data_IF_954617426999
#
_entry.id   IF_954617426999
#
_cell.length_a   1.000
_cell.length_b   1.000
_cell.length_c   1.000
_cell.angle_alpha   90.00
_cell.angle_beta   90.00
_cell.angle_gamma   90.00
#
_symmetry.space_group_name_H-M   'P 1'
#
loop_
_entity.id
_entity.type
_entity.pdbx_description
1 polymer ?
#
# COMPACT_ATOMS: atom_id res chain seq x y z
N UNK A 1 1.28 18.31 -21.22
CA UNK A 1 1.61 19.61 -20.57
C UNK A 1 2.23 19.00 -19.63
N UNK A 2 3.72 18.41 -19.03
CA UNK A 2 4.48 18.35 -18.34
C UNK A 2 4.52 18.78 -16.76
N UNK A 3 4.05 18.75 -15.50
CA UNK A 3 4.08 19.45 -14.72
C UNK A 3 6.01 19.31 -14.00
N UNK A 4 6.25 20.52 -13.73
CA UNK A 4 7.74 20.72 -13.52
C UNK A 4 8.52 20.09 -12.72
N UNK A 5 7.73 19.55 -12.15
CA UNK A 5 8.36 19.07 -10.54
C UNK A 5 7.60 17.81 -10.33
N UNK A 6 7.45 17.14 -11.28
CA UNK A 6 6.55 15.67 -11.11
C UNK A 6 7.52 14.77 -11.85
N UNK A 7 8.70 13.95 -11.04
CA UNK A 7 9.05 12.45 -11.57
C UNK A 7 8.25 11.47 -11.93
N UNK A 8 6.97 11.41 -11.72
CA UNK A 8 5.90 11.38 -10.88
C UNK A 8 5.31 10.27 -11.68
N UNK A 9 5.53 8.90 -11.27
CA UNK A 9 4.36 7.94 -11.52
C UNK A 9 3.39 7.89 -10.40
N UNK A 10 3.11 8.77 -9.61
CA UNK A 10 2.22 8.98 -8.42
C UNK A 10 0.79 9.98 -9.25
N UNK A 11 0.60 10.08 -10.30
CA UNK A 11 -0.64 10.46 -10.46
C UNK A 11 -1.52 10.38 -10.71
N UNK A 12 -2.71 10.45 -9.37
CA UNK A 12 -3.91 9.73 -9.51
C UNK A 12 -4.73 10.66 -9.30
N UNK A 13 -5.70 10.46 -10.13
CA UNK A 13 -7.19 10.86 -10.02
C UNK A 13 -7.49 11.27 -9.25
N UNK A 14 -8.20 10.15 -8.47
CA UNK A 14 -8.70 9.53 -7.37
C UNK A 14 -8.20 8.54 -6.61
N UNK A 15 -8.11 8.81 -5.49
CA UNK A 15 -7.72 7.96 -4.15
C UNK A 15 -9.20 7.23 -3.53
N UNK A 16 -9.45 6.26 -3.38
CA UNK A 16 -10.40 5.32 -2.92
C UNK A 16 -9.67 4.61 -1.81
N UNK A 17 -10.70 4.23 -1.04
CA UNK A 17 -9.97 2.86 0.16
C UNK A 17 -10.79 1.39 -0.70
N UNK A 18 -10.01 0.63 -0.90
CA UNK A 18 -9.68 -0.82 -0.98
C UNK A 18 -11.13 -1.09 -0.60
N UNK A 19 -11.76 -0.85 0.36
CA UNK A 19 -13.27 -1.57 0.58
C UNK A 19 -14.11 -1.10 -0.05
N UNK A 20 -14.61 -0.22 -0.65
CA UNK A 20 -14.99 0.52 -1.47
C UNK A 20 -15.06 0.44 -3.01
N UNK A 21 -13.48 -0.16 -3.64
CA UNK A 21 -13.08 0.19 -4.62
C UNK A 21 -13.27 -1.74 -5.28
N UNK A 22 -13.30 -2.60 -4.02
CA UNK A 22 -13.54 -3.97 -4.37
C UNK A 22 -15.11 -4.66 -4.90
N UNK A 23 -15.86 -4.38 -4.13
CA UNK A 23 -17.18 -3.90 -4.82
C UNK A 23 -17.55 -3.90 -5.96
N UNK A 24 -17.25 -2.83 -6.09
CA UNK A 24 -16.91 -2.22 -7.78
C UNK A 24 -16.34 -2.62 -8.85
N UNK A 25 -15.50 -3.32 -8.78
CA UNK A 25 -14.36 -4.54 -9.65
C UNK A 25 -14.68 -5.73 -9.40
N UNK A 26 -15.25 -6.31 -8.43
CA UNK A 26 -15.34 -7.12 -8.78
C UNK A 26 -17.19 -7.79 -7.85
N UNK A 27 -17.90 -8.42 -8.25
CA UNK A 27 -19.12 -9.01 -7.60
C UNK A 27 -19.15 -9.90 -6.86
N UNK A 28 -18.24 -11.06 -7.28
CA UNK A 28 -18.15 -12.32 -6.19
C UNK A 28 -17.43 -11.79 -4.79
N UNK A 29 -17.97 -11.92 -3.81
CA UNK A 29 -17.44 -11.69 -2.40
C UNK A 29 -16.56 -12.71 -1.98
N UNK A 30 -16.62 -13.91 -2.76
CA UNK A 30 -15.32 -14.63 -2.44
C UNK A 30 -13.92 -14.27 -2.98
N UNK A 31 -14.42 -13.82 -4.45
CA UNK A 31 -13.47 -13.57 -5.25
C UNK A 31 -12.35 -12.56 -4.26
N UNK A 32 -13.08 -11.35 -4.05
CA UNK A 32 -12.94 -10.34 -3.54
C UNK A 32 -12.30 -10.54 -1.75
N UNK A 33 -12.39 -11.95 -1.23
CA UNK A 33 -11.95 -11.94 -0.45
C UNK A 33 -10.73 -13.03 -0.76
N UNK A 34 -10.59 -13.57 -1.49
CA UNK A 34 -9.16 -14.70 -1.85
C UNK A 34 -8.38 -13.27 -2.53
N UNK A 35 -8.74 -12.10 -3.23
CA UNK A 35 -7.83 -10.78 -3.67
C UNK A 35 -7.12 -10.17 -2.87
N UNK A 36 -7.63 -9.90 -1.70
CA UNK A 36 -7.51 -9.32 -0.30
C UNK A 36 -6.43 -9.96 0.31
N UNK A 37 -6.61 -11.62 0.57
CA UNK A 37 -5.32 -12.71 1.08
C UNK A 37 -4.31 -12.89 -0.11
N UNK A 38 -4.67 -12.67 -1.39
CA UNK A 38 -3.60 -12.51 -1.78
C UNK A 38 -2.81 -10.97 -2.18
N UNK A 39 -2.99 -10.20 -1.94
CA UNK A 39 -2.48 -9.11 -1.57
C UNK A 39 -1.60 -8.72 -0.62
N UNK A 40 -2.08 -9.69 0.39
CA UNK A 40 -1.41 -9.35 1.95
C UNK A 40 -0.03 -10.74 1.83
N UNK A 41 -0.51 -11.99 1.26
CA UNK A 41 0.46 -12.81 0.82
C UNK A 41 1.77 -11.89 0.26
N UNK A 42 1.24 -11.16 -0.90
CA UNK A 42 2.04 -10.53 -1.64
C UNK A 42 2.82 -9.49 -1.25
N UNK A 43 2.96 -8.36 -0.06
CA UNK A 43 3.20 -7.58 0.05
C UNK A 43 4.15 -7.93 1.53
N UNK A 44 3.25 -9.22 2.79
CA UNK A 44 4.46 -9.60 3.32
C UNK A 44 5.72 -10.37 2.66
N UNK A 45 5.40 -11.11 1.92
CA UNK A 45 6.19 -12.00 0.95
C UNK A 45 7.61 -10.78 0.43
N UNK A 46 7.16 -9.56 0.32
CA UNK A 46 7.95 -8.30 -0.47
C UNK A 46 8.97 -7.59 1.17
N UNK A 47 8.12 -7.48 2.47
CA UNK A 47 8.60 -6.94 3.22
C UNK A 47 9.72 -8.24 3.39
N UNK A 48 9.56 -9.21 3.45
CA UNK A 48 10.61 -10.17 4.56
C UNK A 48 11.49 -10.79 3.53
N UNK A 49 11.40 -10.50 2.00
CA UNK A 49 12.58 -10.41 1.33
C UNK A 49 13.31 -9.64 0.83
N UNK A 50 13.37 -8.22 0.80
CA UNK A 50 13.65 -7.40 1.12
C UNK A 50 14.64 -6.82 2.59
N UNK A 51 13.47 -7.33 3.85
CA UNK A 51 14.47 -7.05 4.64
C UNK A 51 15.78 -7.82 5.12
N UNK A 52 15.72 -9.49 4.40
CA UNK A 52 16.63 -10.47 4.06
C UNK A 52 17.86 -9.85 3.06
N UNK A 53 17.47 -9.50 2.55
CA UNK A 53 18.54 -8.49 1.34
C UNK A 53 19.01 -7.77 1.40
N UNK A 54 18.32 -6.31 2.43
CA UNK A 54 18.92 -5.40 2.01
C UNK A 54 18.85 -4.69 4.09
N UNK A 55 18.62 -5.68 4.54
CA UNK A 55 18.12 -4.90 6.26
C UNK A 55 17.32 -4.38 6.75
N UNK A 56 16.59 -4.22 7.91
CA UNK A 56 15.25 -3.45 8.59
C UNK A 56 14.34 -2.59 7.45
N UNK A 57 13.72 -3.07 7.31
CA UNK A 57 13.04 -1.45 6.80
C UNK A 57 11.47 -1.21 7.55
N UNK A 58 11.69 0.35 8.20
CA UNK A 58 10.52 0.73 9.03
C UNK A 58 9.25 0.67 8.59
N UNK A 59 9.17 1.17 7.18
CA UNK A 59 7.90 0.93 6.17
C UNK A 59 8.08 0.43 5.22
N UNK A 60 7.26 0.28 4.26
CA UNK A 60 7.51 0.15 2.70
C UNK A 60 6.19 0.96 2.03
N UNK A 61 6.20 1.47 1.12
CA UNK A 61 5.35 1.80 0.37
C UNK A 61 5.03 0.48 -1.54
N UNK A 62 4.01 -0.02 -1.56
CA UNK A 62 4.23 -1.33 -2.27
C UNK A 62 2.79 -0.67 -3.95
N UNK A 63 3.17 -0.49 -4.59
CA UNK A 63 2.27 -0.54 -5.83
C UNK A 63 2.06 -1.28 -6.29
N UNK A 64 1.01 -1.67 -6.25
CA UNK A 64 0.10 -3.19 -7.37
C UNK A 64 -0.74 -2.46 -7.95
N UNK A 65 -0.38 -3.78 -9.37
CA UNK A 65 -1.85 -3.46 -10.14
C UNK A 65 -2.48 -5.10 -9.90
N UNK A 66 -3.82 -4.48 -9.96
CA UNK A 66 -5.01 -5.49 -9.81
C UNK A 66 -5.61 -6.11 -11.80
N UNK A 67 -5.38 -6.99 -12.05
CA UNK A 67 -5.99 -7.49 -13.88
C UNK A 67 -7.25 -7.63 -13.50
N UNK A 68 -8.29 -7.79 -14.44
CA UNK A 68 -9.42 -8.17 -14.68
C UNK A 68 -9.86 -9.54 -13.73
N UNK A 69 -8.81 -10.11 -13.93
CA UNK A 69 -8.98 -11.60 -12.86
C UNK A 69 -8.82 -11.87 -11.71
N UNK A 70 -8.15 -10.62 -11.28
CA UNK A 70 -7.52 -10.55 -9.98
C UNK A 70 -6.17 -10.75 -9.76
N UNK A 71 -5.55 -10.88 -11.03
CA UNK A 71 -3.96 -11.61 -11.20
C UNK A 71 -3.33 -9.98 -10.55
N UNK A 72 -2.46 -10.33 -9.38
CA UNK A 72 -1.90 -9.15 -8.92
C UNK A 72 -0.57 -9.33 -10.02
N UNK A 73 -0.19 -7.70 -9.95
CA UNK A 73 1.01 -7.72 -10.56
C UNK A 73 1.85 -6.28 -9.95
N UNK A 74 3.17 -6.86 -9.63
CA UNK A 74 4.05 -5.36 -8.72
C UNK A 74 4.46 -4.51 -9.52
N UNK A 75 4.29 -3.58 -9.61
CA UNK A 75 4.95 -1.90 -10.14
C UNK A 75 5.73 -1.46 -9.39
N UNK A 76 5.73 -1.24 -8.54
CA UNK A 76 6.82 -0.53 -7.42
C UNK A 76 7.07 -1.03 -6.30
N UNK A 77 8.12 -1.06 -5.54
CA UNK A 77 8.68 -0.91 -4.13
C UNK A 77 9.25 0.28 -3.48
N UNK A 78 9.04 0.55 -2.50
CA UNK A 78 9.44 1.81 -2.49
C UNK A 78 9.81 1.86 -0.76
N UNK A 79 11.09 2.03 -0.20
CA UNK A 79 11.82 2.07 1.15
C UNK A 79 11.18 3.35 2.06
N UNK A 80 10.00 3.94 1.92
CA UNK A 80 9.46 5.16 2.41
C UNK A 80 7.96 5.35 1.49
N UNK A 81 6.85 5.47 1.88
CA UNK A 81 5.88 5.64 1.70
C UNK A 81 5.58 6.96 1.79
N UNK A 82 4.88 7.71 0.45
CA UNK A 82 4.57 9.35 0.78
C UNK A 82 3.08 9.43 1.46
N UNK A 83 3.36 10.01 2.09
CA UNK A 83 2.56 10.15 2.97
C UNK A 83 1.03 11.03 3.27
N UNK A 84 1.24 12.01 2.21
CA UNK A 84 0.66 12.78 1.59
C UNK A 84 -0.19 12.45 0.65
N UNK A 85 -0.81 11.22 0.34
CA UNK A 85 -1.55 10.80 -0.42
C UNK A 85 -2.75 10.25 0.46
N UNK A 86 -2.40 10.33 1.57
CA UNK A 86 -3.73 9.86 2.62
C UNK A 86 -4.48 10.75 3.21
N UNK A 87 -4.11 12.49 3.02
CA UNK A 87 -4.94 13.63 2.88
C UNK A 87 -5.79 13.47 1.76
N UNK A 88 -5.62 12.75 0.89
CA UNK A 88 -6.74 12.70 -0.70
C UNK A 88 -7.29 12.03 -0.95
N UNK A 89 -7.46 10.50 0.12
CA UNK A 89 -8.44 9.72 0.43
C UNK A 89 -10.03 9.90 0.39
N UNK A 90 -10.62 9.82 -0.38
CA UNK A 90 -11.98 10.58 -0.81
C UNK A 90 -12.87 9.91 0.21
N UNK A 91 -13.45 11.11 1.10
CA UNK A 91 -14.09 10.80 2.32
C UNK A 91 -13.71 10.32 3.81
N UNK A 92 -12.33 10.46 3.41
CA UNK A 92 -11.59 10.66 4.94
C UNK A 92 -10.56 11.43 4.94
N UNK A 93 -11.09 12.67 5.45
CA UNK A 93 -10.13 13.78 5.87
C UNK A 93 -9.73 12.74 7.32
N UNK A 94 -8.21 12.28 7.20
CA UNK A 94 -7.50 12.34 8.30
C UNK A 94 -8.15 11.24 9.21
N UNK A 95 -8.90 10.31 8.78
CA UNK A 95 -9.17 9.13 9.89
C UNK A 95 -7.95 8.18 9.52
N UNK A 96 -7.29 7.60 10.62
CA UNK A 96 -5.94 6.86 10.66
C UNK A 96 -4.89 7.48 10.84
N UNK A 97 -4.90 8.26 10.16
CA UNK A 97 -3.24 8.98 9.59
C UNK A 97 -2.27 8.67 10.77
N UNK A 98 -2.94 8.72 11.97
CA UNK A 98 -1.58 8.57 13.26
C UNK A 98 -1.35 7.06 12.84
N UNK A 99 -2.07 6.37 12.50
CA UNK A 99 -1.51 5.05 12.46
C UNK A 99 -0.35 4.75 11.40
N UNK A 100 -0.06 4.97 10.67
CA UNK A 100 0.30 5.73 9.87
C UNK A 100 2.03 6.16 9.73
N UNK A 101 2.30 6.75 11.23
CA UNK A 101 2.90 7.80 11.49
C UNK A 101 3.22 6.65 12.68
N UNK A 102 2.36 5.64 13.50
CA UNK A 102 2.89 4.94 14.65
C UNK A 102 3.21 3.57 14.41
N UNK A 103 2.89 3.15 13.77
CA UNK A 103 3.45 1.66 12.96
C UNK A 103 5.26 1.17 12.80
N UNK A 104 5.31 2.52 12.32
CA UNK A 104 7.21 2.45 11.82
C UNK A 104 8.03 2.24 13.31
N UNK A 105 7.31 3.13 14.17
CA UNK A 105 8.05 3.77 15.76
C UNK A 105 7.29 2.39 16.41
N UNK A 106 6.07 1.72 16.17
CA UNK A 106 6.05 0.46 17.33
C UNK A 106 6.89 -0.72 16.68
N UNK A 107 7.34 -0.84 15.46
CA UNK A 107 8.31 -1.76 14.81
C UNK A 107 9.65 -1.95 15.59
N UNK A 108 9.78 -0.68 15.35
CA UNK A 108 11.49 0.22 15.71
C UNK A 108 11.34 -0.40 17.35
N UNK A 109 10.10 -0.20 18.14
CA UNK A 109 9.93 -0.44 19.46
C UNK A 109 10.22 -2.35 19.59
N UNK A 110 9.47 -3.10 19.10
CA UNK A 110 9.37 -4.29 19.07
C UNK A 110 10.69 -5.00 18.68
N UNK A 111 11.32 -4.56 17.42
CA UNK A 111 12.83 -4.86 18.01
C UNK A 111 13.95 -4.03 18.71
N UNK A 112 13.80 -3.23 19.34
CA UNK A 112 14.46 -2.85 20.56
C UNK A 112 14.55 -3.40 21.56
N UNK A 113 13.01 -4.44 21.90
CA UNK A 113 13.34 -5.52 22.93
C UNK A 113 13.50 -7.13 22.61
N UNK A 114 13.64 -7.34 21.20
CA UNK A 114 14.29 -8.68 20.83
C UNK A 114 15.75 -8.37 21.02
#
# INVERSE_FOLDING_TARGET
MALHHSFITNVSQEIWEMKEILPVLFDNPLKRAAILEDIQIVCIGIAKTLEKQIGLLGELGIDLAIGEEGKIGIIEVNGRSQKEFYHQVKGKDCENIELIYRHPLEYAYALAKS
#
